data_IF_630300534336
#
_entry.id   IF_630300534336
#
_cell.length_a   1.000
_cell.length_b   1.000
_cell.length_c   1.000
_cell.angle_alpha   90.00
_cell.angle_beta   90.00
_cell.angle_gamma   90.00
#
_symmetry.space_group_name_H-M   'P 1'
#
loop_
_entity.id
_entity.type
_entity.pdbx_description
1 polymer ?
#
# COMPACT_ATOMS: atom_id res chain seq x y z
N UNK A 1 42.29 72.83 -25.08
CA UNK A 1 42.38 74.04 -23.93
C UNK A 1 41.41 74.26 -23.35
N UNK A 2 41.58 74.59 -22.01
CA UNK A 2 40.53 75.21 -20.68
C UNK A 2 39.46 73.95 -20.51
N UNK A 3 39.02 73.57 -18.87
CA UNK A 3 38.94 74.02 -17.95
C UNK A 3 37.46 74.68 -17.79
N UNK A 4 36.75 73.90 -17.64
CA UNK A 4 36.33 73.98 -16.19
C UNK A 4 34.96 74.74 -15.56
N UNK A 5 33.75 74.54 -14.91
CA UNK A 5 33.49 75.41 -13.96
C UNK A 5 32.33 74.50 -13.33
N UNK A 6 32.26 73.99 -11.87
CA UNK A 6 31.57 73.55 -10.97
C UNK A 6 30.50 74.44 -11.10
N UNK A 7 29.14 74.02 -10.53
CA UNK A 7 28.84 73.54 -9.21
C UNK A 7 27.20 73.36 -8.79
N UNK A 8 27.13 72.24 -7.43
CA UNK A 8 25.98 71.87 -6.65
C UNK A 8 24.55 72.27 -6.74
N UNK A 9 24.19 71.04 -6.83
CA UNK A 9 22.72 70.54 -5.37
C UNK A 9 23.17 69.38 -4.68
N UNK A 10 23.53 69.18 -4.09
CA UNK A 10 23.27 67.66 -3.00
C UNK A 10 21.89 67.68 -2.79
N UNK A 11 21.33 66.67 -2.29
CA UNK A 11 20.44 66.18 -1.70
C UNK A 11 20.35 65.03 -1.61
N UNK A 12 20.97 65.08 0.02
CA UNK A 12 21.11 63.56 1.11
C UNK A 12 20.15 62.83 0.97
N UNK A 13 20.19 61.89 0.64
CA UNK A 13 19.37 60.83 1.61
C UNK A 13 19.82 59.57 1.80
N UNK A 14 20.24 59.93 3.37
CA UNK A 14 20.36 58.50 3.80
C UNK A 14 19.85 57.31 4.45
N UNK A 15 19.29 56.49 3.67
CA UNK A 15 18.90 55.18 4.96
C UNK A 15 19.39 53.92 5.07
N UNK A 16 20.22 53.65 6.12
CA UNK A 16 20.44 52.63 7.00
C UNK A 16 20.00 51.19 6.18
N UNK A 17 21.07 50.24 5.79
CA UNK A 17 21.69 48.81 6.13
C UNK A 17 20.82 48.65 7.44
N UNK A 18 19.72 48.23 7.45
CA UNK A 18 19.49 46.94 8.34
C UNK A 18 18.80 45.80 8.06
N UNK A 19 19.37 44.48 8.27
CA UNK A 19 18.96 43.59 9.13
C UNK A 19 18.39 42.24 8.32
N UNK A 20 19.68 40.84 8.08
CA UNK A 20 18.99 39.84 7.77
C UNK A 20 17.86 39.04 9.11
N UNK A 21 17.80 37.68 8.02
CA UNK A 21 17.07 37.13 8.69
C UNK A 21 15.63 36.87 8.05
N UNK A 22 14.43 35.68 7.59
CA UNK A 22 15.17 34.32 7.60
C UNK A 22 14.60 34.10 5.97
N UNK A 23 15.10 33.12 5.05
CA UNK A 23 14.80 31.91 4.62
C UNK A 23 14.94 30.79 5.37
N UNK A 24 13.80 31.04 6.52
CA UNK A 24 12.86 29.17 6.59
C UNK A 24 11.84 29.59 5.68
N UNK A 25 12.21 28.75 4.75
CA UNK A 25 11.14 28.38 3.91
C UNK A 25 10.20 26.92 5.29
N UNK A 26 9.29 27.55 5.44
CA UNK A 26 7.82 26.67 6.65
C UNK A 26 7.92 25.20 6.79
N UNK A 27 8.82 24.89 7.35
CA UNK A 27 8.67 23.33 6.95
C UNK A 27 7.55 22.44 7.27
N UNK A 28 6.51 23.42 8.03
CA UNK A 28 5.39 23.22 8.28
C UNK A 28 4.36 23.56 7.90
N UNK A 29 3.13 22.85 6.97
CA UNK A 29 1.74 23.36 6.97
C UNK A 29 0.80 23.21 8.19
N UNK A 30 0.46 24.16 8.69
CA UNK A 30 -0.86 24.71 10.07
C UNK A 30 -1.87 25.20 9.12
N UNK A 31 -3.32 23.83 9.04
CA UNK A 31 -3.72 23.88 8.95
C UNK A 31 -4.95 23.95 10.10
N UNK A 32 -6.30 24.71 10.12
CA UNK A 32 -7.08 24.72 10.82
C UNK A 32 -8.42 24.28 9.99
N UNK A 33 -8.84 23.13 11.52
CA UNK A 33 -10.08 22.28 10.49
C UNK A 33 -9.28 20.83 11.40
N UNK A 34 -10.36 19.91 11.57
CA UNK A 34 -10.28 18.81 12.18
C UNK A 34 -9.63 17.88 10.63
N UNK A 35 -8.71 16.73 10.96
CA UNK A 35 -8.20 15.82 9.75
C UNK A 35 -9.27 14.66 9.54
N UNK A 36 -9.53 14.49 8.46
CA UNK A 36 -10.45 13.77 8.07
C UNK A 36 -9.46 12.17 7.55
N UNK A 37 -8.47 12.32 6.25
CA UNK A 37 -7.92 11.66 5.48
C UNK A 37 -6.77 12.01 5.61
N UNK A 38 -5.61 11.44 5.07
CA UNK A 38 -4.91 11.60 4.13
C UNK A 38 -3.66 10.39 3.62
N UNK A 39 -3.37 10.08 2.43
CA UNK A 39 -2.65 9.64 1.53
C UNK A 39 -1.67 9.94 0.66
N UNK A 40 -0.26 9.52 0.46
CA UNK A 40 0.47 9.95 -0.63
C UNK A 40 0.72 8.74 -1.27
N UNK A 41 1.39 9.74 -2.75
CA UNK A 41 1.96 8.56 -3.35
C UNK A 41 3.01 9.34 -4.18
N UNK A 42 4.38 8.60 -4.60
CA UNK A 42 5.56 9.22 -5.10
C UNK A 42 5.95 9.62 -4.17
N UNK A 43 5.53 11.22 -4.94
CA UNK A 43 6.25 12.74 -4.49
C UNK A 43 4.89 13.63 -3.88
N UNK A 44 4.27 12.87 -3.65
CA UNK A 44 2.89 14.41 -3.44
C UNK A 44 1.87 13.50 -2.66
N UNK A 45 1.32 14.28 -1.32
CA UNK A 45 0.87 14.27 -0.53
C UNK A 45 -0.84 14.72 -0.58
N UNK A 46 -1.86 13.98 -0.20
CA UNK A 46 -3.12 15.05 -0.11
C UNK A 46 -3.86 14.48 1.20
N UNK A 47 -4.53 15.43 1.55
CA UNK A 47 -5.42 15.61 2.80
C UNK A 47 -6.57 15.95 2.78
N UNK A 48 -7.35 15.31 3.06
CA UNK A 48 -8.76 15.87 3.56
C UNK A 48 -9.26 16.15 4.92
N UNK A 49 -9.51 17.36 4.95
CA UNK A 49 -10.01 18.35 6.27
C UNK A 49 -10.75 18.99 6.55
N UNK A 50 -11.64 19.15 7.35
CA UNK A 50 -13.02 19.45 7.82
C UNK A 50 -12.78 20.76 8.95
N UNK A 51 -13.43 22.32 8.14
CA UNK A 51 -13.71 23.42 8.67
C UNK A 51 -14.68 23.88 8.61
N UNK A 52 -15.76 24.33 9.84
CA UNK A 52 -16.82 24.78 9.48
C UNK A 52 -18.11 24.00 9.34
N UNK A 53 -17.68 22.82 8.80
CA UNK A 53 -18.85 21.86 8.09
C UNK A 53 -18.14 21.75 6.79
N UNK A 54 -16.78 22.50 6.46
CA UNK A 54 -16.76 22.45 4.90
C UNK A 54 -15.63 21.52 4.57
N UNK A 55 -15.73 20.22 3.57
CA UNK A 55 -14.46 19.93 3.60
C UNK A 55 -13.54 20.50 2.35
N UNK A 56 -12.37 20.39 2.89
CA UNK A 56 -10.98 20.81 1.97
C UNK A 56 -10.10 19.57 1.77
N UNK A 57 -9.60 19.54 0.67
CA UNK A 57 -8.69 18.66 0.29
C UNK A 57 -7.54 19.39 -0.63
N UNK A 58 -6.31 19.44 0.38
CA UNK A 58 -4.80 20.13 0.15
C UNK A 58 -4.34 19.29 -0.12
N UNK A 59 -3.35 19.67 -1.02
CA UNK A 59 -2.28 18.91 -1.98
C UNK A 59 -0.77 19.59 -1.35
N UNK A 60 -0.18 18.98 -1.55
CA UNK A 60 1.02 18.88 -1.76
C UNK A 60 2.25 18.19 -2.10
N UNK A 61 3.71 19.16 -2.62
CA UNK A 61 4.81 18.29 -3.56
C UNK A 61 5.62 18.25 -1.84
N UNK A 62 6.10 16.14 -1.67
CA UNK A 62 7.04 16.35 -0.83
C UNK A 62 8.37 16.49 -1.31
N UNK A 63 8.90 16.35 -2.53
CA UNK A 63 10.49 16.70 -3.16
C UNK A 63 10.35 17.93 -3.95
N UNK A 64 10.54 19.22 -4.09
CA UNK A 64 10.79 19.67 -2.64
C UNK A 64 9.15 19.84 -1.27
N UNK A 65 9.16 19.91 -0.09
CA UNK A 65 8.27 20.14 0.96
C UNK A 65 7.73 21.61 0.56
N UNK A 66 6.82 21.36 -0.33
CA UNK A 66 5.57 22.90 -0.54
C UNK A 66 4.35 22.63 -1.02
N UNK A 67 3.35 23.49 -0.57
CA UNK A 67 1.99 23.66 -1.01
C UNK A 67 1.73 23.26 -2.61
N UNK A 68 0.96 22.41 -2.52
CA UNK A 68 0.48 22.69 -4.37
C UNK A 68 -0.29 23.06 -4.75
N UNK A 69 -1.73 23.31 -4.26
CA UNK A 69 -3.34 23.73 -4.24
C UNK A 69 -4.01 23.03 -3.15
N UNK A 70 -5.18 23.59 -2.69
CA UNK A 70 -6.10 23.37 -1.73
C UNK A 70 -7.57 24.23 -2.22
N UNK A 71 -8.39 22.93 -2.36
CA UNK A 71 -9.56 23.02 -2.82
C UNK A 71 -10.90 23.14 -1.71
N UNK A 72 -12.52 23.66 -1.74
CA UNK A 72 -13.18 23.09 -1.59
C UNK A 72 -13.85 22.01 -1.56
N UNK A 73 -14.41 20.17 -1.63
CA UNK A 73 -15.17 19.67 -1.62
C UNK A 73 -16.21 19.40 -0.76
N UNK A 74 -17.36 19.30 -1.19
CA UNK A 74 -18.35 18.73 -0.40
C UNK A 74 -18.05 17.86 0.62
N UNK A 75 -17.17 16.46 -0.17
CA UNK A 75 -17.13 15.27 0.20
C UNK A 75 -18.50 14.55 1.29
N UNK A 76 -18.21 13.71 1.59
CA UNK A 76 -19.20 12.65 2.28
C UNK A 76 -19.07 13.07 3.88
N UNK A 77 -20.30 12.82 4.50
CA UNK A 77 -19.77 13.02 5.96
C UNK A 77 -19.26 11.78 6.79
N UNK A 78 -19.35 10.82 6.18
CA UNK A 78 -18.86 9.49 6.97
C UNK A 78 -17.32 9.30 6.88
N UNK A 79 -16.33 9.23 6.17
CA UNK A 79 -15.27 9.37 5.36
C UNK A 79 -14.73 9.62 4.26
N UNK A 80 -14.41 10.92 4.23
CA UNK A 80 -14.37 10.98 2.72
C UNK A 80 -12.59 10.94 2.36
N UNK A 81 -12.50 10.04 0.95
CA UNK A 81 -11.45 9.38 0.80
C UNK A 81 -10.97 10.22 -0.50
N UNK A 82 -9.83 10.15 -1.05
CA UNK A 82 -9.79 10.12 -2.58
C UNK A 82 -8.91 9.02 -3.11
N UNK A 83 -8.87 8.80 -4.23
CA UNK A 83 -8.07 7.84 -4.93
C UNK A 83 -7.53 8.10 -5.89
N UNK A 84 -6.09 7.76 -6.47
CA UNK A 84 -4.82 8.13 -7.18
C UNK A 84 -5.04 7.49 -8.63
N UNK A 85 -5.36 7.56 -9.99
CA UNK A 85 -5.56 7.08 -10.91
C UNK A 85 -4.33 7.90 -12.20
N UNK A 86 -3.02 7.56 -12.18
CA UNK A 86 -1.95 8.14 -12.53
C UNK A 86 -1.85 9.36 -12.43
N UNK A 87 -2.42 10.51 -13.59
CA UNK A 87 -1.82 12.00 -13.18
C UNK A 87 -3.35 12.56 -12.58
N UNK A 88 -4.45 11.75 -12.27
CA UNK A 88 -5.85 12.24 -12.21
C UNK A 88 -6.19 11.61 -10.84
N UNK A 89 -7.11 12.52 -10.05
CA UNK A 89 -7.16 12.63 -8.13
C UNK A 89 -9.15 12.27 -8.48
N UNK A 90 -9.35 11.49 -8.39
CA UNK A 90 -10.88 10.94 -7.94
C UNK A 90 -11.26 11.14 -6.49
N UNK A 91 -12.53 11.97 -6.49
CA UNK A 91 -13.32 12.48 -4.98
C UNK A 91 -14.59 12.70 -5.24
N UNK A 92 -15.48 12.60 -3.96
CA UNK A 92 -16.51 13.44 -4.25
C UNK A 92 -16.69 15.35 -4.08
N UNK A 93 -16.83 16.06 -4.92
CA UNK A 93 -16.22 17.43 -4.86
C UNK A 93 -17.55 17.60 -4.58
N UNK A 94 -18.89 17.37 -5.41
CA UNK A 94 -20.07 17.94 -4.61
C UNK A 94 -21.22 16.70 -4.39
N UNK A 95 -22.19 17.17 -3.54
CA UNK A 95 -23.02 16.02 -3.22
C UNK A 95 -23.59 15.40 -4.65
N UNK A 96 -23.73 14.11 -4.62
CA UNK A 96 -24.23 12.89 -5.54
C UNK A 96 -23.16 13.54 -6.87
N UNK A 97 -22.17 13.78 -6.82
CA UNK A 97 -21.05 13.60 -8.06
C UNK A 97 -19.64 13.11 -7.50
N UNK A 98 -18.86 12.69 -8.91
CA UNK A 98 -17.66 12.29 -8.35
C UNK A 98 -16.88 13.60 -9.63
N UNK A 99 -15.73 13.29 -9.04
CA UNK A 99 -14.89 14.86 -10.04
C UNK A 99 -13.33 13.83 -9.96
N UNK A 100 -13.09 13.82 -11.41
CA UNK A 100 -11.59 13.97 -11.49
C UNK A 100 -10.97 15.28 -11.92
N UNK A 101 -9.94 15.53 -10.75
CA UNK A 101 -8.84 16.32 -10.82
C UNK A 101 -8.24 16.02 -11.33
N UNK A 102 -7.13 16.99 -12.01
CA UNK A 102 -5.76 17.21 -12.09
C UNK A 102 -4.56 17.29 -10.95
N UNK A 103 -3.69 16.06 -10.61
CA UNK A 103 -2.84 16.02 -9.75
C UNK A 103 -2.15 17.42 -9.04
N UNK A 104 -1.74 17.64 -10.28
CA UNK A 104 -0.65 18.73 -10.11
C UNK A 104 -1.57 20.14 -9.87
N UNK A 105 -2.34 20.66 -10.51
CA UNK A 105 -3.33 21.91 -10.21
C UNK A 105 -4.50 21.90 -9.48
N UNK A 106 -5.13 20.47 -9.45
CA UNK A 106 -6.27 20.70 -8.66
C UNK A 106 -7.50 20.96 -9.30
N UNK A 107 -7.21 21.22 -10.64
CA UNK A 107 -8.61 21.44 -11.34
C UNK A 107 -9.58 20.43 -11.94
N UNK A 108 -10.76 20.33 -11.80
CA UNK A 108 -11.68 19.09 -12.46
C UNK A 108 -11.10 19.11 -14.27
N UNK A 109 -10.96 17.66 -14.08
CA UNK A 109 -10.89 17.59 -15.90
C UNK A 109 -12.46 16.88 -16.27
N UNK A 110 -12.85 16.43 -14.89
CA UNK A 110 -14.13 15.74 -15.54
C UNK A 110 -14.86 15.41 -14.12
N UNK A 111 -16.10 15.66 -14.69
CA UNK A 111 -17.36 15.52 -13.40
C UNK A 111 -18.38 14.75 -14.28
N UNK A 112 -19.04 13.74 -13.04
CA UNK A 112 -20.19 13.34 -13.57
C UNK A 112 -20.95 12.92 -12.14
N UNK A 113 -22.51 13.13 -12.31
CA UNK A 113 -23.48 12.31 -11.43
C UNK A 113 -23.25 11.06 -11.39
N UNK A 114 -23.00 10.54 -9.75
CA UNK A 114 -23.03 9.12 -9.03
C UNK A 114 -22.69 9.20 -8.03
N UNK A 115 -23.97 8.25 -7.21
CA UNK A 115 -24.24 7.87 -6.14
C UNK A 115 -23.36 7.42 -5.55
N UNK A 116 -21.77 6.78 -5.97
CA UNK A 116 -20.48 7.04 -5.54
C UNK A 116 -20.05 7.58 -4.91
N UNK A 117 -20.09 7.07 -3.14
CA UNK A 117 -19.23 7.88 -1.98
C UNK A 117 -17.64 6.90 -1.73
N UNK A 118 -16.79 7.94 -2.33
CA UNK A 118 -15.66 7.22 -2.05
C UNK A 118 -15.44 7.39 -0.58
N UNK A 119 -15.42 5.91 0.17
CA UNK A 119 -14.42 5.61 1.57
C UNK A 119 -13.57 4.57 0.96
N UNK A 120 -12.80 4.49 2.20
CA UNK A 120 -11.63 2.98 1.59
C UNK A 120 -12.04 1.91 1.24
N UNK A 121 -13.32 1.24 1.44
CA UNK A 121 -13.88 0.18 0.77
C UNK A 121 -14.30 0.30 -0.39
N UNK A 122 -15.16 1.68 -1.22
CA UNK A 122 -15.50 2.03 -2.14
C UNK A 122 -15.26 1.01 -3.21
N UNK A 123 -15.81 0.89 -4.03
CA UNK A 123 -15.42 -0.11 -5.35
C UNK A 123 -16.37 0.26 -6.56
N UNK A 124 -16.78 0.07 -7.82
CA UNK A 124 -17.42 0.40 -8.73
C UNK A 124 -16.73 1.31 -9.54
N UNK A 125 -15.46 2.00 -9.27
CA UNK A 125 -14.73 3.05 -10.46
C UNK A 125 -13.80 2.93 -11.00
N UNK A 126 -13.67 2.91 -11.63
CA UNK A 126 -12.37 2.93 -12.76
C UNK A 126 -11.26 4.09 -13.98
N UNK A 127 -10.80 4.17 -13.94
CA UNK A 127 -9.95 5.20 -15.19
C UNK A 127 -8.77 4.53 -15.58
N UNK A 128 -9.35 4.65 -17.12
CA UNK A 128 -8.66 4.17 -18.47
C UNK A 128 -8.45 4.20 -19.65
N UNK A 129 -7.62 4.44 -20.13
CA UNK A 129 -7.41 4.86 -21.82
C UNK A 129 -8.70 6.41 -21.77
N UNK A 130 -8.33 7.21 -21.11
CA UNK A 130 -8.84 8.48 -21.40
C UNK A 130 -10.48 8.26 -21.02
N UNK A 131 -10.92 7.52 -20.78
CA UNK A 131 -12.55 7.09 -19.94
C UNK A 131 -12.92 6.73 -18.56
N UNK A 132 -13.97 7.55 -17.76
CA UNK A 132 -14.12 7.05 -16.50
C UNK A 132 -15.28 5.91 -16.86
N UNK A 133 -14.67 5.29 -15.91
CA UNK A 133 -15.98 3.70 -16.00
C UNK A 133 -16.77 3.78 -14.16
N UNK A 134 -17.87 4.59 -13.99
CA UNK A 134 -18.65 4.51 -12.63
C UNK A 134 -19.82 3.72 -12.76
N UNK A 135 -20.25 4.43 -11.51
CA UNK A 135 -21.75 4.05 -11.42
C UNK A 135 -22.50 5.50 -11.59
N UNK A 136 -23.54 4.72 -12.73
CA UNK A 136 -24.34 6.24 -12.64
C UNK A 136 -26.05 5.67 -12.82
N UNK A 137 -26.60 6.97 -12.43
CA UNK A 137 -28.22 6.85 -12.66
C UNK A 137 -29.00 6.14 -11.24
N UNK A 138 -29.63 4.92 -11.13
CA UNK A 138 -30.10 4.14 -10.35
C UNK A 138 -29.52 3.30 -10.01
N UNK A 139 -29.51 2.42 -10.69
CA UNK A 139 -28.27 1.02 -11.37
C UNK A 139 -28.13 1.17 -12.50
N UNK A 140 -27.05 1.62 -12.65
CA UNK A 140 -26.16 1.30 -14.07
C UNK A 140 -24.67 1.56 -14.11
N UNK A 141 -24.05 0.87 -14.81
CA UNK A 141 -22.78 1.60 -15.33
C UNK A 141 -22.60 2.07 -15.93
N UNK A 142 -21.95 3.73 -16.36
CA UNK A 142 -21.82 4.42 -17.58
C UNK A 142 -19.95 4.36 -17.44
N UNK A 143 -19.86 4.45 -19.22
CA UNK A 143 -18.43 4.87 -19.32
C UNK A 143 -18.79 6.57 -20.25
N UNK A 144 -17.67 7.29 -19.67
CA UNK A 144 -18.12 8.79 -20.19
C UNK A 144 -16.51 8.85 -21.00
N UNK A 145 -16.28 9.63 -21.86
CA UNK A 145 -14.98 10.04 -22.07
C UNK A 145 -14.29 11.52 -21.32
N UNK A 146 -13.15 11.48 -21.17
CA UNK A 146 -12.85 12.66 -19.72
C UNK A 146 -12.56 14.08 -20.72
N UNK A 147 -12.16 13.51 -22.48
CA UNK A 147 -12.12 15.12 -22.49
C UNK A 147 -13.61 15.57 -23.61
N UNK A 148 -14.33 14.72 -23.52
CA UNK A 148 -15.23 15.67 -24.16
C UNK A 148 -16.29 15.66 -23.14
N UNK A 149 -16.84 14.60 -21.82
CA UNK A 149 -17.34 14.63 -20.77
C UNK A 149 -18.32 13.32 -21.20
N UNK A 150 -18.69 13.21 -22.77
CA UNK A 150 -19.96 12.64 -23.18
C UNK A 150 -19.97 11.25 -22.96
N UNK A 151 -21.34 10.75 -22.74
CA UNK A 151 -21.27 9.60 -21.96
C UNK A 151 -21.01 8.65 -23.24
N UNK A 152 -20.11 7.44 -23.27
CA UNK A 152 -19.46 6.34 -24.35
C UNK A 152 -21.15 5.13 -24.38
N UNK A 153 -21.26 4.88 -23.22
CA UNK A 153 -22.57 3.82 -22.99
C UNK A 153 -22.98 3.83 -21.80
N UNK A 154 -24.07 3.17 -21.56
CA UNK A 154 -24.76 2.99 -20.01
C UNK A 154 -25.11 1.43 -20.25
N UNK A 155 -24.95 0.94 -19.54
CA UNK A 155 -25.46 -1.01 -19.33
C UNK A 155 -25.94 -0.69 -17.72
N UNK A 156 -27.44 -1.16 -18.02
CA UNK A 156 -28.03 -1.18 -16.74
C UNK A 156 -27.49 -2.68 -15.73
N UNK A 157 -27.64 -2.06 -14.67
CA UNK A 157 -27.33 -3.06 -13.54
C UNK A 157 -28.65 -3.51 -12.57
N UNK A 158 -29.29 -4.40 -12.11
CA UNK A 158 -30.00 -5.07 -11.30
C UNK A 158 -30.17 -4.62 -9.67
N UNK A 159 -30.84 -3.96 -9.66
CA UNK A 159 -31.18 -2.83 -8.06
C UNK A 159 -30.87 -3.25 -7.49
N UNK A 160 -30.52 -4.45 -6.96
CA UNK A 160 -29.71 -5.31 -5.36
C UNK A 160 -28.40 -5.32 -5.83
N UNK A 161 -28.00 -5.18 -6.79
CA UNK A 161 -26.34 -5.14 -7.54
C UNK A 161 -25.51 -4.29 -7.19
N UNK A 162 -24.58 -4.10 -6.07
CA UNK A 162 -22.99 -3.79 -5.55
C UNK A 162 -22.10 -4.28 -6.15
N UNK A 163 -21.31 -3.29 -6.31
CA UNK A 163 -19.97 -3.80 -6.57
C UNK A 163 -19.20 -4.45 -5.76
N UNK A 164 -18.73 -5.52 -5.61
CA UNK A 164 -17.76 -6.28 -4.94
C UNK A 164 -16.46 -5.98 -4.88
N UNK A 165 -15.64 -5.63 -5.73
CA UNK A 165 -14.85 -5.38 -6.09
C UNK A 165 -13.97 -4.30 -7.00
N UNK A 166 -13.53 -3.50 -7.64
CA UNK A 166 -12.81 -2.94 -8.34
C UNK A 166 -13.19 -3.02 -9.58
N UNK A 167 -13.36 -2.05 -10.97
CA UNK A 167 -14.14 -2.34 -12.13
C UNK A 167 -12.40 -2.91 -12.95
N UNK A 168 -12.12 -4.13 -13.61
CA UNK A 168 -11.04 -4.18 -14.15
C UNK A 168 -11.59 -3.96 -15.64
N UNK A 169 -10.69 -3.57 -16.66
CA UNK A 169 -10.36 -3.90 -17.91
C UNK A 169 -9.15 -4.19 -18.84
N UNK A 170 -9.89 -5.43 -19.62
CA UNK A 170 -8.49 -6.33 -20.00
C UNK A 170 -9.06 -5.79 -21.69
N UNK A 171 -8.06 -5.49 -22.39
CA UNK A 171 -8.07 -4.98 -23.39
C UNK A 171 -9.52 -4.75 -23.99
N UNK A 172 -10.56 -5.17 -24.77
CA UNK A 172 -11.78 -4.31 -25.28
C UNK A 172 -13.06 -4.82 -24.27
N UNK A 173 -12.65 -5.89 -23.22
CA UNK A 173 -13.53 -6.26 -21.98
C UNK A 173 -13.55 -4.89 -21.10
N UNK A 174 -14.80 -5.02 -20.33
CA UNK A 174 -15.16 -4.13 -19.23
C UNK A 174 -15.43 -5.39 -17.98
N UNK A 175 -15.02 -5.62 -16.66
CA UNK A 175 -15.32 -6.90 -15.68
C UNK A 175 -15.91 -5.81 -14.61
N UNK A 176 -17.22 -6.39 -14.25
CA UNK A 176 -17.98 -5.89 -12.64
C UNK A 176 -18.17 -6.97 -12.31
N UNK A 177 -18.05 -6.98 -10.49
CA UNK A 177 -18.03 -8.50 -10.07
C UNK A 177 -19.47 -7.59 -8.77
N UNK A 178 -20.58 -8.70 -8.46
CA UNK A 178 -21.45 -8.61 -7.59
C UNK A 178 -21.73 -9.86 -6.73
N UNK A 179 -21.77 -9.81 -5.29
CA UNK A 179 -21.99 -11.29 -4.37
C UNK A 179 -23.56 -11.79 -5.80
N UNK A 180 -24.90 -11.12 -6.25
CA UNK A 180 -26.00 -11.19 -7.01
C UNK A 180 -25.75 -12.06 -8.09
N UNK A 181 -24.90 -11.65 -8.87
CA UNK A 181 -24.80 -11.81 -10.18
C UNK A 181 -23.68 -12.61 -10.86
N UNK A 182 -22.55 -12.82 -9.54
CA UNK A 182 -21.08 -13.19 -10.40
C UNK A 182 -20.39 -12.52 -11.05
N UNK A 183 -19.73 -12.13 -11.92
CA UNK A 183 -18.57 -11.79 -13.03
C UNK A 183 -19.55 -11.54 -14.33
N UNK A 184 -19.23 -10.01 -14.69
CA UNK A 184 -20.27 -9.60 -15.80
C UNK A 184 -19.47 -9.42 -16.46
N UNK A 185 -18.71 -9.90 -17.78
CA UNK A 185 -18.08 -8.91 -18.80
C UNK A 185 -19.00 -8.10 -20.15
N UNK A 186 -18.89 -6.56 -19.61
CA UNK A 186 -18.92 -6.04 -20.93
C UNK A 186 -18.04 -5.69 -21.95
N UNK A 187 -18.71 -5.53 -23.49
CA UNK A 187 -17.52 -4.70 -24.60
C UNK A 187 -17.72 -3.38 -24.16
N UNK A 188 -16.17 -3.19 -23.94
CA UNK A 188 -15.91 -1.87 -23.70
C UNK A 188 -16.23 -0.38 -24.37
N UNK A 189 -16.58 -0.50 -25.82
CA UNK A 189 -17.02 0.18 -27.19
C UNK A 189 -18.19 0.51 -26.76
N UNK A 190 -19.18 -0.29 -26.39
CA UNK A 190 -20.65 0.09 -26.76
C UNK A 190 -21.23 -0.31 -25.53
N UNK A 191 -20.92 -1.09 -24.61
CA UNK A 191 -21.79 -0.92 -22.98
C UNK A 191 -22.43 -2.29 -23.31
N UNK A 192 -22.52 -3.54 -24.55
CA UNK A 192 -23.26 -5.08 -24.45
C UNK A 192 -22.76 -5.69 -23.77
N UNK A 193 -23.41 -6.30 -22.92
CA UNK A 193 -23.21 -7.62 -22.13
C UNK A 193 -22.53 -8.54 -22.96
N UNK A 194 -21.51 -9.23 -22.64
CA UNK A 194 -21.02 -10.45 -23.44
C UNK A 194 -21.57 -11.43 -23.07
N UNK A 195 -21.41 -12.03 -21.44
CA UNK A 195 -21.38 -12.69 -20.87
C UNK A 195 -21.49 -12.67 -19.39
N UNK A 196 -22.14 -13.86 -18.86
CA UNK A 196 -22.46 -13.30 -17.30
C UNK A 196 -21.85 -15.01 -16.20
N UNK A 197 -21.28 -15.22 -15.27
CA UNK A 197 -20.94 -16.08 -14.85
C UNK A 197 -22.71 -16.20 -13.92
N UNK A 198 -22.30 -17.36 -13.28
CA UNK A 198 -23.45 -17.81 -12.33
C UNK A 198 -23.01 -17.15 -10.58
N UNK A 199 -23.90 -16.68 -10.01
CA UNK A 199 -23.54 -16.11 -8.74
C UNK A 199 -22.69 -17.00 -7.89
N UNK A 200 -21.59 -16.20 -7.25
CA UNK A 200 -20.19 -16.18 -6.54
C UNK A 200 -20.45 -15.77 -5.23
N UNK A 201 -20.83 -16.57 -4.55
CA UNK A 201 -21.07 -16.70 -2.68
C UNK A 201 -19.49 -15.68 -1.95
N UNK A 202 -19.80 -14.70 -1.31
CA UNK A 202 -18.91 -14.07 -1.04
C UNK A 202 -17.98 -13.67 -2.23
N UNK A 203 -18.20 -13.56 -3.00
CA UNK A 203 -17.15 -12.10 -3.91
C UNK A 203 -16.08 -11.34 -3.22
N UNK A 204 -14.99 -11.75 -3.36
CA UNK A 204 -13.85 -10.44 -2.62
C UNK A 204 -13.48 -9.71 -3.56
N UNK A 205 -12.45 -10.50 -4.77
CA UNK A 205 -12.12 -9.50 -5.38
C UNK A 205 -12.07 -10.38 -6.79
N UNK A 206 -11.60 -10.04 -8.45
CA UNK A 206 -11.15 -10.99 -9.57
C UNK A 206 -10.08 -10.31 -9.97
N UNK A 207 -9.57 -10.89 -10.50
CA UNK A 207 -7.66 -10.40 -11.18
C UNK A 207 -8.22 -11.21 -12.93
N UNK A 208 -7.56 -10.28 -13.94
CA UNK A 208 -7.74 -10.72 -14.97
C UNK A 208 -6.17 -10.78 -15.49
N UNK A 209 -6.18 -12.16 -16.27
CA UNK A 209 -4.82 -12.58 -17.46
C UNK A 209 -5.46 -12.38 -18.12
N UNK A 210 -4.40 -12.65 -19.48
CA UNK A 210 -4.68 -12.78 -21.06
C UNK A 210 -5.98 -13.44 -21.72
N UNK A 211 -5.97 -14.79 -21.56
CA UNK A 211 -6.77 -15.74 -21.15
C UNK A 211 -7.50 -16.19 -19.88
N UNK A 212 -7.64 -15.86 -18.96
CA UNK A 212 -8.16 -16.11 -17.43
C UNK A 212 -8.52 -15.21 -16.76
N UNK A 213 -9.66 -15.49 -16.40
CA UNK A 213 -10.33 -14.05 -15.14
C UNK A 213 -10.09 -15.41 -13.75
N UNK A 214 -9.50 -15.00 -12.96
CA UNK A 214 -9.64 -15.48 -11.87
C UNK A 214 -10.47 -14.79 -10.64
N UNK A 215 -11.30 -15.46 -10.28
CA UNK A 215 -12.01 -14.89 -8.78
C UNK A 215 -11.92 -15.56 -7.72
N UNK A 216 -11.55 -14.75 -6.97
CA UNK A 216 -11.41 -14.68 -5.10
C UNK A 216 -13.12 -14.68 -4.60
N UNK A 217 -13.51 -15.89 -3.70
CA UNK A 217 -14.75 -15.86 -3.06
C UNK A 217 -14.70 -16.67 -2.27
N UNK A 218 -15.96 -17.27 -1.89
CA UNK A 218 -15.60 -18.59 -1.07
C UNK A 218 -14.54 -19.71 -1.23
N UNK A 219 -14.73 -19.93 -3.05
CA UNK A 219 -13.21 -20.68 -3.85
C UNK A 219 -12.28 -19.50 -4.36
N UNK A 220 -11.55 -20.43 -5.01
CA UNK A 220 -11.11 -19.72 -6.08
C UNK A 220 -11.36 -20.45 -7.00
N UNK A 221 -11.18 -19.81 -8.51
CA UNK A 221 -11.91 -20.36 -9.42
C UNK A 221 -11.59 -19.41 -10.95
N UNK A 222 -11.30 -19.97 -12.02
CA UNK A 222 -10.70 -19.22 -13.23
C UNK A 222 -11.54 -20.19 -14.03
N UNK A 223 -11.93 -18.25 -14.76
CA UNK A 223 -12.87 -18.32 -15.95
C UNK A 223 -12.53 -18.03 -17.40
N UNK A 224 -12.50 -18.49 -18.15
CA UNK A 224 -12.11 -17.74 -19.63
C UNK A 224 -12.63 -16.90 -19.95
N UNK A 225 -11.77 -15.89 -19.93
CA UNK A 225 -11.91 -14.68 -20.13
C UNK A 225 -12.88 -14.13 -21.42
N UNK A 226 -13.02 -14.75 -22.57
CA UNK A 226 -13.77 -14.28 -23.73
C UNK A 226 -14.91 -15.31 -23.35
N UNK A 227 -15.75 -15.86 -22.37
CA UNK A 227 -16.80 -16.50 -22.36
C UNK A 227 -17.44 -16.74 -20.81
N UNK A 228 -16.57 -16.27 -20.24
CA UNK A 228 -16.83 -16.81 -18.76
C UNK A 228 -17.25 -18.54 -18.60
N UNK A 229 -16.88 -19.01 -19.04
CA UNK A 229 -16.98 -20.61 -18.57
C UNK A 229 -16.20 -20.89 -17.54
N UNK A 230 -16.28 -21.59 -16.68
CA UNK A 230 -14.79 -21.94 -16.09
C UNK A 230 -14.39 -23.02 -16.49
N UNK A 231 -12.54 -22.90 -16.42
CA UNK A 231 -11.46 -23.27 -16.85
C UNK A 231 -10.97 -24.11 -16.44
N UNK A 232 -11.29 -24.30 -14.65
CA UNK A 232 -10.62 -24.84 -14.16
C UNK A 232 -11.85 -26.17 -13.98
N UNK A 233 -11.24 -27.29 -13.53
CA UNK A 233 -11.80 -28.82 -13.32
C UNK A 233 -12.51 -28.85 -11.84
N UNK A 234 -11.94 -27.98 -11.16
CA UNK A 234 -12.89 -27.93 -10.26
C UNK A 234 -12.21 -26.56 -9.10
N UNK A 235 -13.07 -25.39 -8.51
CA UNK A 235 -13.00 -24.48 -7.78
C UNK A 235 -11.93 -24.90 -6.49
N UNK A 236 -10.73 -24.42 -6.08
CA UNK A 236 -9.80 -24.55 -5.20
C UNK A 236 -10.06 -23.83 -3.95
N UNK A 237 -10.75 -25.07 -2.91
CA UNK A 237 -11.09 -24.27 -1.76
C UNK A 237 -10.01 -23.41 -0.59
N UNK A 238 -9.80 -22.73 -0.46
CA UNK A 238 -9.17 -21.39 -0.01
C UNK A 238 -9.43 -19.95 -0.42
N UNK A 239 -8.44 -19.78 0.36
CA UNK A 239 -8.07 -17.83 -0.49
C UNK A 239 -6.87 -17.75 -1.19
N UNK A 240 -6.73 -16.46 -1.74
CA UNK A 240 -5.43 -15.82 -2.36
C UNK A 240 -4.65 -15.39 -1.65
N UNK A 241 -3.49 -15.75 -1.35
CA UNK A 241 -2.67 -15.18 -0.65
C UNK A 241 -1.68 -14.24 -1.60
N UNK A 242 -1.21 -14.53 -2.99
CA UNK A 242 -0.20 -13.85 -3.60
C UNK A 242 -0.76 -14.26 -5.33
N UNK A 243 -0.40 -13.02 -5.82
CA UNK A 243 -0.54 -13.32 -7.06
C UNK A 243 0.98 -13.53 -7.69
N UNK A 244 1.45 -14.53 -9.06
CA UNK A 244 2.24 -13.61 -9.70
C UNK A 244 2.19 -14.65 -10.70
N UNK A 245 2.79 -13.50 -12.09
CA UNK A 245 2.76 -13.78 -13.09
C UNK A 245 2.33 -15.43 -13.74
N UNK A 246 0.89 -15.80 -13.66
CA UNK A 246 0.54 -17.32 -14.13
C UNK A 246 0.34 -18.17 -13.15
N UNK A 247 0.55 -17.66 -11.79
CA UNK A 247 0.40 -18.62 -10.33
C UNK A 247 -0.21 -17.51 -9.27
N UNK A 248 -0.58 -18.45 -8.82
CA UNK A 248 -1.38 -17.85 -7.38
C UNK A 248 -1.37 -19.06 -6.08
N UNK A 249 -0.75 -18.14 -5.47
CA UNK A 249 -0.83 -18.79 -4.34
C UNK A 249 -1.99 -19.11 -3.55
N UNK A 250 -2.59 -19.82 -3.16
CA UNK A 250 -3.74 -20.28 -2.19
C UNK A 250 -3.00 -20.75 -1.21
N UNK A 251 -4.38 -20.52 0.12
CA UNK A 251 -4.13 -20.99 1.40
C UNK A 251 -5.36 -21.85 1.87
N UNK A 252 -5.73 -22.62 1.74
CA UNK A 252 -6.97 -24.05 2.69
C UNK A 252 -6.74 -23.74 4.43
N UNK A 253 -7.17 -24.61 4.66
CA UNK A 253 -6.95 -25.30 5.94
C UNK A 253 -5.91 -26.10 6.44
N UNK A 254 -5.09 -26.76 5.20
CA UNK A 254 -4.11 -27.32 5.34
C UNK A 254 -2.88 -27.13 4.84
N UNK A 255 -3.10 -26.63 3.35
CA UNK A 255 -1.73 -26.29 2.70
C UNK A 255 -2.03 -24.90 2.32
N UNK A 256 -0.48 -24.06 2.13
CA UNK A 256 -0.48 -23.19 0.89
C UNK A 256 -0.22 -23.75 0.10
N UNK A 257 -0.74 -23.87 -1.27
CA UNK A 257 -1.31 -24.74 -2.27
C UNK A 257 -0.43 -23.32 -3.85
N UNK A 258 0.27 -23.76 -4.80
CA UNK A 258 0.88 -23.43 -5.57
C UNK A 258 -0.20 -23.34 -6.99
N UNK A 259 -0.91 -22.50 -7.67
CA UNK A 259 -1.85 -23.24 -8.87
C UNK A 259 -1.37 -22.32 -9.78
N UNK A 260 -1.54 -23.08 -11.05
CA UNK A 260 -1.24 -22.39 -12.67
C UNK A 260 -2.53 -21.53 -12.69
N UNK A 261 -3.15 -20.25 -12.98
CA UNK A 261 -3.77 -19.59 -13.07
C UNK A 261 -4.88 -20.08 -13.78
N UNK A 262 -3.74 -20.49 -15.46
CA UNK A 262 -4.94 -20.89 -16.55
C UNK A 262 -6.00 -21.81 -16.29
N UNK A 263 -5.33 -23.08 -15.40
CA UNK A 263 -6.17 -24.17 -15.09
C UNK A 263 -6.79 -24.75 -13.62
N UNK A 264 -6.22 -23.87 -12.57
CA UNK A 264 -6.29 -24.32 -11.45
C UNK A 264 -5.09 -25.51 -11.08
N UNK A 265 -4.27 -26.36 -11.90
CA UNK A 265 -3.62 -27.00 -11.41
C UNK A 265 -2.74 -26.88 -10.57
N UNK A 266 -2.91 -27.69 -9.56
CA UNK A 266 -1.49 -27.55 -8.31
C UNK A 266 -0.60 -28.16 -8.85
N UNK A 267 0.72 -27.01 -8.89
CA UNK A 267 1.86 -27.35 -9.46
C UNK A 267 2.73 -27.85 -7.59
N UNK A 268 2.61 -27.55 -6.85
CA UNK A 268 2.91 -27.64 -5.52
C UNK A 268 2.22 -27.10 -4.35
N UNK A 269 2.51 -27.79 -3.43
CA UNK A 269 1.96 -27.51 -1.79
C UNK A 269 2.63 -27.55 -0.70
N UNK A 270 2.88 -26.63 0.40
CA UNK A 270 3.46 -26.64 1.59
C UNK A 270 2.48 -27.32 2.49
N UNK A 271 2.66 -27.62 3.60
CA UNK A 271 1.78 -27.91 4.62
C UNK A 271 1.68 -26.65 5.53
N UNK A 272 0.44 -26.23 5.85
CA UNK A 272 0.20 -25.62 7.29
C UNK A 272 0.40 -25.65 8.52
N UNK A 273 0.62 -27.21 9.06
CA UNK A 273 1.36 -27.43 9.62
C UNK A 273 2.50 -27.19 10.37
N UNK A 274 2.20 -26.21 11.42
CA UNK A 274 3.05 -25.56 11.90
C UNK A 274 3.57 -24.17 11.05
N UNK A 275 2.98 -23.83 10.25
CA UNK A 275 3.35 -22.59 8.70
C UNK A 275 2.85 -21.86 9.48
N UNK A 276 3.00 -20.20 10.02
CA UNK A 276 2.51 -18.98 10.40
C UNK A 276 2.03 -17.67 9.45
N UNK A 277 2.98 -17.87 8.63
CA UNK A 277 3.92 -16.59 8.60
C UNK A 277 4.27 -17.08 6.28
N UNK A 278 3.34 -16.02 5.42
CA UNK A 278 3.82 -16.20 4.66
C UNK A 278 4.25 -15.07 3.91
N UNK A 279 5.45 -14.69 3.02
CA UNK A 279 5.99 -13.38 2.71
C UNK A 279 6.01 -13.73 1.00
N UNK A 280 5.58 -12.72 0.01
CA UNK A 280 6.07 -13.04 -1.50
C UNK A 280 6.62 -12.06 -2.29
N UNK A 281 7.25 -11.85 -2.89
CA UNK A 281 8.13 -11.49 -4.17
C UNK A 281 7.48 -11.61 -5.19
N UNK A 282 6.60 -10.47 -5.95
CA UNK A 282 6.25 -10.48 -7.01
C UNK A 282 6.99 -10.29 -8.63
N UNK A 283 8.63 -9.71 -8.03
CA UNK A 283 9.33 -9.30 -8.90
C UNK A 283 10.55 -10.27 -9.35
N UNK A 284 10.90 -10.95 -8.49
CA UNK A 284 11.85 -12.38 -8.54
C UNK A 284 10.83 -13.98 -7.88
N UNK A 285 9.50 -14.09 -8.17
CA UNK A 285 9.24 -14.95 -8.16
C UNK A 285 9.33 -16.00 -7.21
N UNK A 286 9.85 -15.25 -5.72
CA UNK A 286 9.68 -16.05 -4.44
C UNK A 286 8.30 -15.93 -3.37
N UNK A 287 8.30 -17.14 -3.11
CA UNK A 287 7.35 -17.24 -1.61
C UNK A 287 8.70 -18.07 -0.43
N UNK A 288 8.23 -17.02 0.81
CA UNK A 288 8.93 -17.18 2.20
C UNK A 288 7.77 -17.74 2.77
N UNK A 289 8.35 -18.71 4.10
CA UNK A 289 7.51 -19.12 4.95
C UNK A 289 8.50 -19.29 6.54
N UNK A 290 7.52 -18.80 6.80
CA UNK A 290 8.35 -19.11 8.57
C UNK A 290 7.62 -20.03 9.19
N UNK A 291 8.35 -21.19 9.65
CA UNK A 291 7.82 -22.22 10.30
C UNK A 291 7.99 -22.88 11.30
N UNK A 292 7.12 -23.05 11.89
CA UNK A 292 7.28 -23.55 13.82
C UNK A 292 6.64 -25.06 13.66
N UNK A 293 8.24 -25.88 13.91
CA UNK A 293 7.59 -27.29 14.57
C UNK A 293 7.36 -27.69 15.64
N UNK A 294 5.90 -28.58 15.64
CA UNK A 294 5.02 -28.83 16.58
C UNK A 294 5.41 -30.80 16.97
N UNK A 295 7.00 -30.23 17.84
CA UNK A 295 7.26 -31.69 17.81
C UNK A 295 6.51 -32.58 19.01
N UNK A 296 6.11 -33.57 19.23
CA UNK A 296 5.10 -34.36 19.99
C UNK A 296 6.04 -34.44 20.89
N UNK A 297 5.85 -33.76 22.43
CA UNK A 297 5.75 -33.63 23.61
C UNK A 297 6.26 -35.09 24.19
N UNK A 298 7.72 -34.94 24.45
CA UNK A 298 8.19 -36.08 25.86
C UNK A 298 9.58 -35.00 26.17
N UNK A 299 9.29 -33.69 26.55
CA UNK A 299 9.97 -33.52 28.09
C UNK A 299 9.74 -31.89 28.44
N UNK A 300 8.88 -31.31 29.65
CA UNK A 300 8.85 -29.96 29.73
C UNK A 300 10.27 -29.13 29.79
N UNK A 301 9.88 -28.31 29.16
CA UNK A 301 9.48 -27.21 28.48
C UNK A 301 9.31 -25.81 27.42
N UNK A 302 9.05 -24.50 27.78
CA UNK A 302 8.40 -24.07 26.76
C UNK A 302 9.12 -23.64 25.36
N UNK A 303 8.68 -23.46 24.42
CA UNK A 303 8.56 -22.35 23.38
C UNK A 303 9.38 -21.97 22.80
N UNK A 304 9.84 -22.85 21.84
CA UNK A 304 10.47 -22.09 20.35
C UNK A 304 9.16 -21.79 19.45
N UNK A 305 9.23 -20.50 18.87
CA UNK A 305 7.97 -20.16 18.60
C UNK A 305 7.71 -20.53 16.74
N UNK A 306 9.52 -20.26 16.31
CA UNK A 306 9.70 -20.20 14.94
C UNK A 306 11.15 -20.95 15.02
N UNK A 307 11.20 -22.14 14.05
CA UNK A 307 12.16 -23.11 14.17
C UNK A 307 13.08 -22.72 12.34
N UNK A 308 12.10 -22.42 11.44
CA UNK A 308 12.46 -22.18 10.31
C UNK A 308 11.96 -20.83 9.35
N UNK A 309 13.15 -20.70 8.52
CA UNK A 309 12.61 -19.83 7.57
C UNK A 309 13.24 -20.41 6.16
N UNK A 310 12.40 -21.06 4.93
CA UNK A 310 12.33 -21.56 4.13
C UNK A 310 11.85 -20.75 2.81
N UNK A 311 12.90 -20.54 1.82
CA UNK A 311 12.09 -19.80 0.62
C UNK A 311 12.50 -20.57 -0.61
N UNK A 312 11.08 -20.60 -1.54
CA UNK A 312 11.20 -21.70 -2.43
C UNK A 312 10.73 -20.30 -4.03
N UNK A 313 11.89 -21.03 -4.71
CA UNK A 313 11.28 -20.29 -6.16
C UNK A 313 9.47 -21.02 -6.68
N UNK A 314 8.88 -19.95 -6.97
CA UNK A 314 7.30 -20.26 -7.13
C UNK A 314 6.71 -20.93 -8.47
N UNK A 315 7.69 -20.79 -9.14
CA UNK A 315 7.65 -20.98 -10.78
C UNK A 315 8.41 -22.50 -10.95
N UNK A 316 9.57 -23.26 -10.09
CA UNK A 316 9.31 -24.41 -10.04
C UNK A 316 9.10 -25.04 -8.87
N UNK A 317 8.76 -24.49 -7.53
CA UNK A 317 8.69 -24.99 -6.13
C UNK A 317 10.02 -25.75 -5.74
N UNK A 318 11.45 -25.46 -6.30
CA UNK A 318 12.39 -25.69 -5.18
C UNK A 318 12.27 -25.10 -4.29
N UNK A 319 12.79 -25.17 -3.37
CA UNK A 319 13.04 -24.72 -1.84
C UNK A 319 14.88 -24.44 -1.95
N UNK A 320 14.92 -23.54 -2.70
CA UNK A 320 16.29 -22.78 -2.80
C UNK A 320 16.81 -22.19 -1.62
N UNK A 321 16.05 -22.00 -0.87
CA UNK A 321 17.18 -21.48 1.04
C UNK A 321 16.37 -22.19 1.93
N UNK A 322 16.75 -22.18 3.09
CA UNK A 322 16.67 -22.78 4.08
C UNK A 322 17.08 -22.37 5.24
N UNK A 323 17.11 -21.29 6.25
CA UNK A 323 17.59 -20.98 7.44
C UNK A 323 17.13 -21.09 8.71
N UNK A 324 17.91 -22.25 9.80
CA UNK A 324 17.21 -22.95 10.79
C UNK A 324 17.97 -22.42 12.14
N UNK A 325 17.30 -22.40 12.58
CA UNK A 325 17.43 -22.12 14.45
C UNK A 325 18.51 -23.35 15.12
N UNK A 326 19.68 -22.70 15.74
CA UNK A 326 20.38 -23.69 16.28
C UNK A 326 20.50 -23.98 17.53
N UNK A 327 21.85 -24.24 18.38
CA UNK A 327 21.79 -23.98 19.92
C UNK A 327 21.65 -22.82 20.36
N UNK A 328 22.11 -21.27 19.65
CA UNK A 328 22.60 -20.38 20.12
C UNK A 328 21.53 -19.15 19.23
N UNK A 329 20.86 -19.47 18.23
CA UNK A 329 20.13 -18.80 17.52
C UNK A 329 18.76 -19.35 17.59
N UNK A 330 17.58 -18.54 17.58
CA UNK A 330 16.24 -18.99 17.19
C UNK A 330 16.08 -17.74 16.12
N UNK A 331 15.25 -18.44 15.19
CA UNK A 331 14.62 -17.91 14.26
C UNK A 331 13.49 -17.46 14.97
N UNK A 332 13.36 -15.82 14.70
CA UNK A 332 11.93 -15.10 14.48
C UNK A 332 11.32 -15.60 13.59
N UNK A 333 11.02 -14.69 12.02
CA UNK A 333 10.62 -14.27 10.98
C UNK A 333 11.41 -14.23 9.29
N UNK A 334 10.67 -14.63 8.72
CA UNK A 334 10.87 -13.62 7.61
C UNK A 334 11.00 -12.36 7.51
N UNK A 335 11.09 -11.02 7.70
CA UNK A 335 10.57 -9.61 7.75
C UNK A 335 9.72 -8.92 6.52
N UNK A 336 10.01 -9.57 5.50
CA UNK A 336 9.50 -9.25 4.27
C UNK A 336 11.00 -9.17 3.16
N UNK A 337 10.58 -9.02 2.19
CA UNK A 337 11.34 -9.05 0.78
C UNK A 337 11.55 -7.37 0.37
N UNK A 338 12.59 -6.69 -0.17
CA UNK A 338 12.20 -5.00 -0.46
C UNK A 338 13.21 -5.39 -2.21
N UNK A 339 12.90 -5.26 -3.11
CA UNK A 339 13.51 -5.44 -4.36
C UNK A 339 14.34 -6.92 -4.42
N UNK A 340 15.19 -7.07 -4.97
CA UNK A 340 16.13 -8.16 -4.85
C UNK A 340 16.88 -8.81 -3.76
N UNK A 341 16.30 -8.19 -2.44
CA UNK A 341 16.93 -8.60 -0.85
C UNK A 341 15.64 -9.30 -0.22
N UNK A 342 15.91 -10.19 0.79
CA UNK A 342 14.82 -10.36 1.96
C UNK A 342 15.84 -10.85 3.17
N UNK A 343 14.85 -10.54 4.23
CA UNK A 343 14.94 -10.15 5.86
C UNK A 343 14.78 -11.16 6.54
N UNK A 344 15.73 -11.85 7.39
CA UNK A 344 15.14 -12.77 8.28
C UNK A 344 15.61 -12.33 9.45
N UNK A 345 15.16 -12.46 10.68
CA UNK A 345 15.19 -11.98 12.36
C UNK A 345 15.14 -13.31 12.64
N UNK A 346 16.28 -13.20 13.49
CA UNK A 346 16.53 -14.23 14.87
C UNK A 346 17.17 -13.52 16.05
N UNK A 347 17.28 -14.24 17.06
CA UNK A 347 17.44 -14.21 18.44
C UNK A 347 18.58 -14.87 19.16
N UNK A 348 19.00 -14.10 19.48
CA UNK A 348 20.32 -14.59 20.26
C UNK A 348 20.61 -13.95 21.76
N UNK A 349 21.74 -14.86 22.77
CA UNK A 349 22.08 -15.00 23.90
C UNK A 349 20.51 -14.83 25.31
N UNK A 350 21.26 -14.81 26.37
CA UNK A 350 20.60 -15.30 27.40
C UNK A 350 19.00 -14.90 27.64
N UNK A 351 18.34 -15.13 28.20
CA UNK A 351 17.21 -14.83 28.12
C UNK A 351 17.00 -13.05 29.16
N UNK A 352 18.10 -13.06 29.60
CA UNK A 352 17.76 -11.39 30.82
C UNK A 352 19.19 -10.55 29.91
N UNK A 353 19.34 -10.84 28.78
CA UNK A 353 20.03 -9.93 27.38
C UNK A 353 20.04 -10.62 26.28
N UNK A 354 18.73 -10.56 25.86
CA UNK A 354 18.51 -11.19 24.32
C UNK A 354 19.01 -10.02 23.65
N UNK A 355 19.40 -10.15 22.02
CA UNK A 355 19.63 -9.32 21.12
C UNK A 355 18.67 -10.05 19.48
N UNK A 356 17.95 -9.22 19.17
CA UNK A 356 17.55 -9.57 17.63
C UNK A 356 18.89 -9.29 16.82
N UNK A 357 18.82 -10.12 16.05
CA UNK A 357 19.73 -9.64 14.80
C UNK A 357 18.63 -9.68 13.46
N UNK A 358 18.86 -8.97 12.57
CA UNK A 358 18.40 -9.19 11.33
C UNK A 358 19.00 -9.31 10.00
N UNK A 359 19.21 -9.99 9.42
CA UNK A 359 20.12 -10.76 8.48
C UNK A 359 19.54 -10.29 7.47
N UNK A 360 20.56 -9.37 6.75
CA UNK A 360 19.85 -9.13 5.05
C UNK A 360 20.60 -10.04 3.71
N UNK A 361 19.57 -10.93 3.02
CA UNK A 361 20.42 -11.97 1.81
C UNK A 361 20.31 -11.20 0.51
N UNK A 362 20.68 -11.74 -0.21
CA UNK A 362 20.47 -11.59 -1.38
C UNK A 362 19.46 -12.08 -2.29
N UNK A 363 18.65 -11.96 -2.91
CA UNK A 363 17.67 -12.95 -3.78
C UNK A 363 18.16 -13.74 -4.98
N UNK A 364 19.13 -13.04 -5.53
CA UNK A 364 20.24 -13.70 -6.55
C UNK A 364 21.50 -14.87 -6.43
N UNK A 365 21.82 -14.25 -5.19
CA UNK A 365 23.43 -15.18 -4.59
C UNK A 365 23.23 -16.26 -3.15
N UNK A 366 21.64 -15.71 -2.90
CA UNK A 366 21.55 -16.10 -1.56
C UNK A 366 22.60 -16.17 -0.15
N UNK A 367 23.32 -15.41 -0.49
CA UNK A 367 24.34 -14.68 1.02
C UNK A 367 24.29 -13.97 1.24
N UNK A 368 24.40 -14.08 2.84
CA UNK A 368 23.82 -12.84 3.55
C UNK A 368 25.31 -11.82 3.34
N UNK A 369 24.50 -10.58 3.46
CA UNK A 369 25.35 -9.46 3.10
C UNK A 369 25.44 -8.48 3.80
N UNK A 370 24.71 -8.33 5.00
CA UNK A 370 24.52 -7.53 5.97
C UNK A 370 23.70 -7.21 7.67
N UNK A 371 24.19 -6.70 8.46
CA UNK A 371 22.91 -7.88 9.54
C UNK A 371 23.11 -6.12 10.50
N UNK A 372 21.71 -6.32 11.13
CA UNK A 372 20.90 -5.23 11.89
C UNK A 372 21.10 -5.87 13.20
N UNK A 373 20.89 -5.24 14.34
CA UNK A 373 20.79 -5.23 15.23
C UNK A 373 20.36 -4.82 16.90
N UNK A 374 19.23 -5.13 17.33
CA UNK A 374 18.94 -4.52 18.42
C UNK A 374 19.10 -5.24 19.81
N UNK A 375 18.71 -4.40 20.92
CA UNK A 375 18.20 -4.91 22.10
C UNK A 375 16.66 -5.91 22.24
N UNK A 376 16.55 -7.06 22.52
CA UNK A 376 15.08 -7.84 22.64
C UNK A 376 14.08 -7.03 23.17
N UNK A 377 15.09 -6.61 25.07
CA UNK A 377 14.12 -5.90 26.38
C UNK A 377 14.02 -7.35 26.71
N UNK A 378 14.49 -7.01 28.03
CA UNK A 378 13.55 -8.10 29.65
C UNK A 378 12.61 -8.31 29.28
N UNK A 379 12.08 -9.53 29.54
CA UNK A 379 10.34 -9.76 30.05
C UNK A 379 9.36 -9.71 28.43
N UNK A 380 9.97 -9.25 27.77
CA UNK A 380 9.38 -9.16 26.05
C UNK A 380 8.64 -10.81 25.37
N UNK A 381 7.57 -11.48 26.10
CA UNK A 381 7.13 -12.79 25.07
C UNK A 381 7.19 -12.39 23.66
N UNK A 382 7.16 -13.72 23.11
CA UNK A 382 6.68 -13.76 21.98
C UNK A 382 6.58 -12.23 20.41
N UNK A 383 7.76 -12.33 19.85
CA UNK A 383 7.67 -11.00 19.08
C UNK A 383 7.91 -11.43 17.57
N UNK A 384 7.59 -10.17 17.10
CA UNK A 384 7.47 -10.54 15.19
C UNK A 384 7.87 -9.31 14.78
N UNK A 385 8.92 -9.37 13.87
CA UNK A 385 9.90 -8.63 12.79
C UNK A 385 9.30 -8.17 11.52
N UNK A 386 8.83 -6.88 11.28
CA UNK A 386 8.51 -6.43 9.80
C UNK A 386 9.41 -5.39 9.64
N UNK A 387 9.77 -5.31 8.01
CA UNK A 387 10.29 -4.39 7.55
C UNK A 387 9.88 -3.75 6.93
N UNK A 388 9.79 -2.45 7.87
CA UNK A 388 8.52 -1.52 7.28
C UNK A 388 9.05 0.08 6.50
N UNK A 389 10.49 0.03 6.21
CA UNK A 389 10.50 1.20 5.36
C UNK A 389 12.43 0.76 5.00
N UNK A 390 12.87 0.96 4.04
CA UNK A 390 13.98 1.33 3.42
C UNK A 390 14.13 1.86 2.28
N UNK A 391 15.48 2.85 2.55
CA UNK A 391 15.92 3.68 1.28
C UNK A 391 17.99 3.35 0.87
N UNK A 392 18.04 4.29 0.66
CA UNK A 392 19.34 4.69 0.16
C UNK A 392 20.45 4.84 1.91
N UNK A 393 19.44 5.63 2.48
CA UNK A 393 20.26 6.08 3.80
C UNK A 393 19.79 5.23 4.96
N UNK A 394 18.43 5.08 5.11
CA UNK A 394 18.08 4.54 6.14
C UNK A 394 16.85 3.25 5.88
N UNK A 395 17.11 2.22 6.90
CA UNK A 395 16.22 0.87 7.15
C UNK A 395 15.24 0.70 8.37
N UNK A 396 14.08 0.54 8.11
CA UNK A 396 13.38 1.13 9.70
C UNK A 396 12.84 -0.84 10.08
N UNK A 397 13.00 -1.17 11.21
CA UNK A 397 12.27 -2.41 11.80
C UNK A 397 11.67 -1.91 12.41
N UNK A 398 10.23 -2.71 12.34
CA UNK A 398 8.87 -2.66 13.42
C UNK A 398 8.78 -4.08 14.03
N UNK A 399 9.30 -3.87 15.05
CA UNK A 399 8.79 -5.02 16.56
C UNK A 399 7.69 -4.73 16.63
N UNK A 400 7.08 -6.53 16.92
CA UNK A 400 5.12 -6.28 17.44
C UNK A 400 5.23 -7.15 18.39
N UNK A 401 4.30 -7.06 19.75
CA UNK A 401 4.62 -8.29 20.62
C UNK A 401 3.21 -9.14 19.61
N UNK A 402 3.22 -10.24 19.82
CA UNK A 402 2.21 -11.20 19.32
C UNK A 402 1.12 -11.74 20.02
N UNK A 403 1.10 -11.48 21.53
CA UNK A 403 -0.16 -11.58 22.56
C UNK A 403 -0.43 -9.99 22.85
N UNK A 404 0.18 -8.98 22.62
CA UNK A 404 -0.62 -7.85 22.71
C UNK A 404 0.15 -6.88 21.23
N UNK A 405 -0.76 -6.91 20.01
CA UNK A 405 0.10 -6.65 18.82
C UNK A 405 -0.10 -5.03 18.79
N UNK A 406 -0.81 -4.09 19.80
CA UNK A 406 -0.91 -2.81 19.80
C UNK A 406 0.45 -2.60 20.62
N UNK A 407 1.26 -3.47 21.15
CA UNK A 407 2.93 -2.99 21.55
C UNK A 407 3.84 -3.06 20.13
N UNK A 408 4.01 -2.30 19.80
CA UNK A 408 4.85 -1.64 19.13
C UNK A 408 6.30 -0.81 19.42
N UNK A 409 7.36 -1.14 18.58
CA UNK A 409 8.66 -0.44 18.96
C UNK A 409 9.27 -0.47 17.17
N UNK A 410 10.05 0.63 16.78
CA UNK A 410 10.59 1.07 15.82
C UNK A 410 11.42 1.16 15.84
N UNK A 411 12.93 0.66 15.46
CA UNK A 411 14.05 0.62 15.13
C UNK A 411 14.74 1.18 14.09
N UNK A 412 15.76 2.44 13.88
CA UNK A 412 15.95 2.82 12.78
C UNK A 412 17.52 2.82 12.98
N UNK A 413 17.96 2.03 11.73
CA UNK A 413 19.40 1.90 11.25
C UNK A 413 20.04 2.78 9.93
N UNK A 414 21.04 2.91 9.74
CA UNK A 414 21.93 3.29 8.16
C UNK A 414 22.11 1.97 7.80
N UNK A 415 21.49 2.29 6.13
CA UNK A 415 21.34 1.56 5.19
C UNK A 415 22.48 0.24 5.27
N UNK A 416 23.86 1.26 4.73
CA UNK A 416 25.11 0.54 4.28
C UNK A 416 25.49 -0.06 5.06
N UNK A 417 25.74 0.34 6.20
CA UNK A 417 26.20 -0.37 7.52
C UNK A 417 25.70 -1.08 8.56
N UNK A 418 24.66 -1.37 8.53
CA UNK A 418 23.55 -1.91 9.37
C UNK A 418 23.26 -1.22 10.60
N UNK A 419 24.26 -0.12 11.29
CA UNK A 419 24.72 0.50 12.32
C UNK A 419 23.38 0.63 12.72
N UNK A 420 22.52 0.55 13.78
CA UNK A 420 21.69 0.91 14.94
C UNK A 420 21.62 2.50 15.28
N UNK A 421 20.73 3.21 14.75
CA UNK A 421 21.03 4.61 15.10
C UNK A 421 19.83 5.22 16.69
N UNK A 422 19.42 4.06 17.10
CA UNK A 422 18.51 3.91 17.95
C UNK A 422 16.83 3.36 18.19
N UNK A 423 16.07 3.68 18.90
CA UNK A 423 14.70 3.40 18.78
C UNK A 423 13.83 4.26 18.77
N UNK A 424 12.89 4.39 17.83
CA UNK A 424 12.00 5.74 17.49
C UNK A 424 10.59 5.91 18.25
N UNK A 425 10.37 7.07 18.26
CA UNK A 425 8.92 7.24 19.54
C UNK A 425 7.62 7.05 18.77
N UNK A 426 7.95 6.79 17.14
CA UNK A 426 6.89 6.28 16.40
C UNK A 426 7.63 6.33 14.96
N UNK A 427 6.43 5.88 14.29
CA UNK A 427 7.31 5.39 12.73
C UNK A 427 6.37 7.00 11.85
N UNK A 428 6.65 7.61 11.28
CA UNK A 428 6.16 8.81 10.77
C UNK A 428 5.29 8.02 9.78
N UNK A 429 4.35 8.86 9.26
CA UNK A 429 2.81 8.91 8.48
C UNK A 429 3.27 8.70 7.08
N UNK A 430 4.13 9.12 6.74
CA UNK A 430 5.02 9.56 5.36
C UNK A 430 6.40 9.62 4.89
N UNK A 431 7.09 8.61 4.32
CA UNK A 431 8.17 8.53 4.03
C UNK A 431 8.58 8.94 2.54
N UNK A 432 10.04 9.78 2.55
CA UNK A 432 10.03 9.70 0.98
C UNK A 432 11.56 10.81 0.98
N UNK A 433 12.44 10.15 -0.21
CA UNK A 433 13.52 10.52 -0.42
C UNK A 433 14.92 10.69 0.87
N UNK A 434 14.72 9.96 1.19
CA UNK A 434 15.59 10.02 3.06
C UNK A 434 14.58 11.27 4.05
N UNK A 435 13.17 11.15 3.80
CA UNK A 435 12.74 12.24 4.80
C UNK A 435 11.36 11.99 4.79
N UNK A 436 10.85 12.80 6.17
CA UNK A 436 9.61 12.24 6.72
C UNK A 436 8.53 13.28 6.69
N UNK A 437 7.44 12.81 6.47
CA UNK A 437 6.10 13.68 7.22
C UNK A 437 6.00 13.52 8.48
N UNK A 438 5.60 14.50 9.26
CA UNK A 438 5.22 14.21 10.62
C UNK A 438 3.65 14.95 10.97
N UNK A 439 2.72 14.52 10.80
CA UNK A 439 1.46 14.70 10.87
C UNK A 439 0.77 14.69 12.12
N UNK A 440 1.10 16.25 12.79
CA UNK A 440 0.68 16.07 14.72
C UNK A 440 -0.66 16.88 14.72
N UNK A 441 -1.79 15.85 14.93
CA UNK A 441 -3.28 16.07 14.47
C UNK A 441 -3.70 16.17 15.91
N UNK A 442 -4.91 17.71 15.92
CA UNK A 442 -5.45 17.85 17.22
C UNK A 442 -7.22 18.25 16.77
N UNK A 443 -7.95 18.18 18.00
CA UNK A 443 -9.56 18.23 18.18
C UNK A 443 -9.80 19.58 16.75
N UNK A 444 -9.16 20.70 16.49
CA UNK A 444 -9.58 21.66 15.59
C UNK A 444 -8.28 22.04 14.84
N UNK A 445 -7.21 21.56 14.54
CA UNK A 445 -6.42 21.88 13.58
C UNK A 445 -5.08 20.57 13.36
N UNK A 446 -4.43 21.09 12.81
CA UNK A 446 -3.35 20.01 12.33
C UNK A 446 -2.14 20.39 12.11
N UNK A 447 -0.81 20.28 12.01
CA UNK A 447 0.45 20.59 11.62
C UNK A 447 0.87 19.47 10.56
N UNK A 448 1.52 19.50 9.23
CA UNK A 448 2.21 19.01 8.87
C UNK A 448 3.31 19.05 8.80
N UNK A 449 4.25 18.93 8.95
CA UNK A 449 5.83 19.15 9.22
C UNK A 449 7.25 18.12 8.13
N UNK A 450 7.71 18.50 7.68
CA UNK A 450 8.75 17.94 7.34
C UNK A 450 9.80 17.96 8.59
N UNK A 451 10.38 16.40 8.60
CA UNK A 451 11.19 15.57 9.33
C UNK A 451 11.96 14.97 8.56
N UNK A 452 13.81 14.82 9.08
CA UNK A 452 14.00 13.54 9.05
C UNK A 452 13.87 12.69 10.10
N UNK A 453 14.33 11.08 9.28
CA UNK A 453 13.79 10.06 9.95
C UNK A 453 14.50 9.99 11.68
N UNK A 454 15.72 10.75 11.67
CA UNK A 454 16.23 10.58 12.99
C UNK A 454 15.55 11.54 13.88
N UNK A 455 15.05 12.47 13.34
CA UNK A 455 13.80 13.44 14.38
C UNK A 455 13.12 12.68 15.34
N UNK A 456 12.68 11.22 14.76
CA UNK A 456 11.57 10.43 15.97
C UNK A 456 12.34 9.58 16.10
N UNK A 457 14.03 9.78 17.21
CA UNK A 457 14.30 8.85 17.34
C UNK A 457 14.23 9.25 19.34
N UNK A 458 14.30 7.96 19.90
CA UNK A 458 13.93 8.23 21.15
C UNK A 458 14.95 9.00 22.15
N UNK A 459 14.49 10.56 23.07
CA UNK A 459 15.79 11.14 23.75
C UNK A 459 16.54 9.97 24.65
N UNK A 460 17.65 9.94 24.68
CA UNK A 460 18.66 9.54 25.96
C UNK A 460 18.52 9.97 27.19
#
# INVERSE_FOLDING_TARGET
>A
MKKELFSSRLFVISLAISMFFCISCSETFHKNGKMLFYTSEKDSMYVIYQKDMQNYLFASTLLPFSEKWERNISGHPGTPVVKIFGDLLACNCRKDFVCLLDRETGKTVFETASKLVFSPDAKGFTVENGSVYTLCGENSICAFDIESGEKIWETAMNAEEIPAAEFKIEENLFFYGTEISGITAINLSDGKVLWKTDPLENLNDFHTFPETLLADYDFIDGFDISNGESEWLQPYAGKVRCINDGFVIAQSEEFFSVLFVKNGQEYWNYPRTGTTILSCNEEVSLAAFTVRNLEPQESETAENYFDKVYIFDISTGERIFEHTSDINTKVINITGFSGSTFYIATEIGEPENMTVIIEKYSTNSLEKELSFSFPKGTDEPEIFITLVHRDAEHTVFKKTNILTPSDISFYLFETESGKLLGKMTGFPEVVYGGKAVDIIDYDDYFNIKEKTLTDFLEKE
#
